data_IF_060322239892
#
_entry.id   IF_060322239892
#
_cell.length_a   1.000
_cell.length_b   1.000
_cell.length_c   1.000
_cell.angle_alpha   90.00
_cell.angle_beta   90.00
_cell.angle_gamma   90.00
#
_symmetry.space_group_name_H-M   'P 1'
#
loop_
_entity.id
_entity.type
_entity.pdbx_description
1 polymer ?
#
# COMPACT_ATOMS: atom_id res chain seq x y z
N UNK A 1 -4.47 14.16 -18.75
CA UNK A 1 -5.26 13.50 -18.83
C UNK A 1 -5.64 12.19 -19.36
N UNK A 2 -5.90 11.34 -18.85
CA UNK A 2 -5.89 10.00 -19.06
C UNK A 2 -6.83 9.47 -20.16
N UNK A 3 -6.08 9.07 -21.41
CA UNK A 3 -7.34 8.84 -21.80
C UNK A 3 -7.51 7.13 -21.99
N UNK A 4 -8.97 6.94 -20.93
CA UNK A 4 -9.00 5.68 -20.72
C UNK A 4 -9.89 5.04 -22.12
N UNK A 5 -8.75 4.70 -22.56
CA UNK A 5 -9.15 3.59 -23.71
C UNK A 5 -9.72 2.05 -23.18
N UNK A 6 -10.88 1.57 -23.84
CA UNK A 6 -11.86 0.14 -23.46
C UNK A 6 -10.96 -0.67 -24.91
N UNK A 7 -10.94 -1.43 -24.70
CA UNK A 7 -10.37 -2.56 -25.77
C UNK A 7 -11.19 -3.83 -25.63
N UNK A 8 -11.49 -4.69 -26.57
CA UNK A 8 -11.87 -5.72 -26.57
C UNK A 8 -10.46 -6.76 -26.90
N UNK A 9 -10.89 -8.25 -26.66
CA UNK A 9 -9.87 -9.00 -26.92
C UNK A 9 -9.02 -9.41 -27.90
N UNK A 10 -9.48 -9.01 -29.11
CA UNK A 10 -8.99 -8.79 -30.43
C UNK A 10 -8.48 -7.44 -31.02
N UNK A 11 -9.44 -6.50 -30.42
CA UNK A 11 -8.64 -5.27 -30.68
C UNK A 11 -7.27 -4.90 -29.22
N UNK A 12 -7.21 -5.73 -28.67
CA UNK A 12 -6.04 -5.76 -27.75
C UNK A 12 -5.03 -5.98 -27.95
N UNK A 13 -4.37 -7.46 -28.96
CA UNK A 13 -3.51 -7.42 -29.28
C UNK A 13 -2.84 -6.47 -30.86
N UNK A 14 -3.77 -5.63 -30.91
CA UNK A 14 -3.49 -5.46 -32.03
C UNK A 14 -3.27 -3.76 -31.61
N UNK A 15 -3.84 -3.10 -30.56
CA UNK A 15 -3.32 -2.07 -29.84
C UNK A 15 -2.33 -2.23 -28.76
N UNK A 16 -1.88 -3.40 -28.24
CA UNK A 16 -0.43 -3.98 -27.54
C UNK A 16 0.90 -3.35 -28.74
N UNK A 17 0.54 -3.63 -29.27
CA UNK A 17 1.77 -3.28 -31.09
C UNK A 17 2.06 -1.84 -30.79
N UNK A 18 0.90 -0.69 -30.88
CA UNK A 18 1.13 0.64 -31.13
C UNK A 18 1.68 1.05 -30.01
N UNK A 19 1.92 0.52 -28.36
CA UNK A 19 2.04 0.80 -27.49
C UNK A 19 3.07 1.72 -27.51
N UNK A 20 4.44 0.68 -27.97
CA UNK A 20 5.78 1.47 -28.03
C UNK A 20 5.54 2.90 -28.82
N UNK A 21 5.06 2.60 -30.08
CA UNK A 21 5.18 4.17 -30.57
C UNK A 21 4.02 5.34 -30.51
N UNK A 22 3.36 4.98 -29.54
CA UNK A 22 2.34 6.27 -28.80
C UNK A 22 3.07 6.10 -27.35
N UNK A 23 4.20 5.69 -26.83
CA UNK A 23 4.82 5.90 -25.41
C UNK A 23 3.90 5.72 -24.59
N UNK A 24 3.55 4.80 -24.26
CA UNK A 24 2.24 4.81 -23.40
C UNK A 24 3.12 3.85 -22.31
N UNK A 25 3.44 4.70 -21.08
CA UNK A 25 4.24 4.21 -19.36
C UNK A 25 3.57 3.23 -18.81
N UNK A 26 2.03 3.43 -18.90
CA UNK A 26 1.22 2.96 -18.00
C UNK A 26 0.02 2.20 -18.51
N UNK A 27 -0.82 0.93 -18.05
CA UNK A 27 -1.79 0.70 -18.70
C UNK A 27 -2.73 -0.17 -17.82
N UNK A 28 -3.90 0.05 -17.37
CA UNK A 28 -4.74 -0.58 -16.53
C UNK A 28 -5.66 -1.46 -17.54
N UNK A 29 -5.49 -2.80 -16.83
CA UNK A 29 -6.63 -3.63 -17.91
C UNK A 29 -7.85 -3.89 -16.75
N UNK A 30 -9.15 -3.31 -17.67
CA UNK A 30 -10.49 -3.11 -17.24
C UNK A 30 -11.17 -4.33 -17.84
N UNK A 31 -10.64 -5.58 -18.96
CA UNK A 31 -11.49 -6.29 -19.28
C UNK A 31 -12.06 -7.65 -18.30
N UNK A 32 -13.14 -7.33 -17.46
CA UNK A 32 -13.66 -8.35 -16.53
C UNK A 32 -13.40 -9.74 -17.18
N UNK A 33 -14.01 -10.16 -18.52
CA UNK A 33 -13.36 -10.66 -19.29
C UNK A 33 -12.34 -11.68 -18.80
N UNK A 34 -10.81 -11.09 -18.98
CA UNK A 34 -10.18 -11.63 -18.65
C UNK A 34 -9.74 -11.71 -17.70
N UNK A 35 -10.25 -10.39 -16.39
CA UNK A 35 -9.45 -10.56 -15.30
C UNK A 35 -9.96 -11.81 -14.91
N UNK A 36 -10.81 -12.29 -14.81
CA UNK A 36 -11.99 -13.45 -13.83
C UNK A 36 -11.67 -14.67 -14.53
N UNK A 37 -10.49 -14.79 -15.74
CA UNK A 37 -10.40 -16.46 -16.13
C UNK A 37 -9.25 -16.19 -16.15
N UNK A 38 -8.57 -17.49 -15.31
CA UNK A 38 -7.15 -17.43 -15.41
C UNK A 38 -6.30 -17.94 -16.86
N UNK A 39 -7.39 -18.44 -17.65
CA UNK A 39 -6.54 -19.08 -19.28
C UNK A 39 -6.20 -17.63 -20.10
N UNK A 40 -7.45 -16.83 -19.88
CA UNK A 40 -7.43 -15.45 -20.75
C UNK A 40 -6.72 -14.76 -20.32
N UNK A 41 -6.67 -14.87 -19.12
CA UNK A 41 -5.33 -14.17 -18.45
C UNK A 41 -3.96 -14.58 -18.49
N UNK A 42 -3.27 -15.63 -18.48
CA UNK A 42 -2.58 -16.07 -18.77
C UNK A 42 -1.98 -15.63 -20.45
N UNK A 43 -2.71 -15.88 -21.24
CA UNK A 43 -2.87 -15.51 -22.86
C UNK A 43 -2.43 -14.45 -23.11
N UNK A 44 -3.07 -12.97 -22.08
CA UNK A 44 -3.31 -11.82 -22.20
C UNK A 44 -1.61 -11.41 -21.87
N UNK A 45 -1.14 -11.91 -20.66
CA UNK A 45 0.24 -11.57 -20.00
C UNK A 45 1.43 -11.90 -20.71
N UNK A 46 0.99 -13.31 -21.44
CA UNK A 46 2.31 -13.36 -22.46
C UNK A 46 2.09 -12.32 -23.66
N UNK A 47 1.10 -12.42 -24.52
CA UNK A 47 1.36 -11.11 -25.12
C UNK A 47 1.42 -9.59 -24.81
N UNK A 48 1.30 -9.51 -23.52
CA UNK A 48 1.85 -8.08 -22.64
C UNK A 48 2.94 -8.12 -22.90
N UNK A 49 4.05 -9.61 -22.28
CA UNK A 49 5.44 -9.42 -22.11
C UNK A 49 6.16 -9.53 -23.40
N UNK A 50 5.14 -10.04 -24.64
CA UNK A 50 5.75 -10.07 -25.90
C UNK A 50 5.42 -8.25 -26.59
N UNK A 51 4.39 -7.06 -26.27
CA UNK A 51 4.42 -6.32 -27.00
C UNK A 51 4.63 -4.77 -26.41
N UNK A 52 4.38 -5.39 -25.01
CA UNK A 52 4.62 -3.83 -24.45
C UNK A 52 5.23 -4.12 -22.74
N UNK A 53 6.48 -4.74 -22.71
CA UNK A 53 7.37 -5.25 -21.39
C UNK A 53 8.34 -3.96 -20.75
N UNK A 54 7.86 -3.20 -21.47
CA UNK A 54 8.67 -1.65 -20.75
C UNK A 54 7.31 -1.02 -20.17
N UNK A 55 5.92 -1.06 -20.07
CA UNK A 55 4.96 -0.41 -19.71
C UNK A 55 4.55 -0.77 -18.26
N UNK A 56 4.35 0.03 -17.62
CA UNK A 56 3.46 -0.56 -15.87
C UNK A 56 2.09 -1.13 -16.34
N UNK A 57 1.91 -2.26 -16.04
CA UNK A 57 0.82 -3.07 -16.39
C UNK A 57 0.15 -3.07 -14.22
N UNK A 58 -0.96 -2.88 -14.95
CA UNK A 58 -2.40 -2.32 -13.41
C UNK A 58 -3.22 -3.24 -13.54
N UNK A 59 -3.45 -4.96 -12.42
CA UNK A 59 -4.02 -5.50 -12.79
C UNK A 59 -5.36 -5.64 -11.76
N UNK A 60 -6.14 -5.37 -11.84
CA UNK A 60 -7.80 -5.25 -10.81
C UNK A 60 -7.92 -6.76 -10.92
N UNK A 61 -7.36 -7.66 -9.95
CA UNK A 61 -7.85 -9.12 -10.29
C UNK A 61 -8.23 -9.63 -8.96
N UNK A 62 -9.53 -10.65 -9.34
CA UNK A 62 -9.59 -11.18 -8.00
C UNK A 62 -8.87 -12.73 -7.90
N UNK A 63 -8.94 -12.44 -6.55
CA UNK A 63 -7.65 -13.42 -5.66
C UNK A 63 -8.10 -14.86 -5.91
N UNK A 64 -8.93 -15.16 -6.66
CA UNK A 64 -9.36 -16.28 -7.23
C UNK A 64 -8.37 -16.75 -8.73
N UNK A 65 -8.43 -15.88 -9.55
CA UNK A 65 -7.19 -16.66 -10.68
C UNK A 65 -5.47 -16.40 -10.51
N UNK A 66 -5.43 -15.91 -9.40
CA UNK A 66 -4.27 -15.85 -8.90
C UNK A 66 -3.24 -17.42 -8.41
N UNK A 67 -2.62 -18.11 -9.24
CA UNK A 67 -2.05 -19.02 -8.84
C UNK A 67 -0.61 -18.58 -9.44
N UNK A 68 0.19 -20.19 -8.81
CA UNK A 68 0.96 -20.19 -9.33
C UNK A 68 1.96 -19.70 -10.82
N UNK A 69 1.03 -20.38 -11.54
CA UNK A 69 1.01 -19.85 -12.87
C UNK A 69 0.93 -18.38 -13.38
N UNK A 70 0.06 -17.71 -13.23
CA UNK A 70 -0.11 -16.12 -13.29
C UNK A 70 0.73 -15.61 -12.39
N UNK A 71 1.05 -15.98 -11.34
CA UNK A 71 2.15 -15.25 -10.50
C UNK A 71 3.44 -15.48 -11.04
N UNK A 72 4.00 -16.11 -11.36
CA UNK A 72 5.25 -16.34 -12.54
C UNK A 72 5.48 -15.41 -14.23
N UNK A 73 4.09 -15.52 -14.66
CA UNK A 73 3.88 -14.58 -15.83
C UNK A 73 3.73 -13.22 -15.62
N UNK A 74 3.37 -12.77 -14.01
CA UNK A 74 3.45 -11.27 -13.69
C UNK A 74 4.46 -10.93 -13.49
N UNK A 75 5.70 -11.98 -12.94
CA UNK A 75 6.88 -11.72 -12.58
C UNK A 75 8.00 -11.09 -13.40
N UNK A 76 7.59 -11.39 -14.58
CA UNK A 76 8.26 -11.46 -15.69
C UNK A 76 7.85 -9.59 -16.13
N UNK A 77 7.07 -9.12 -15.72
CA UNK A 77 6.74 -8.01 -16.35
C UNK A 77 6.69 -6.83 -15.51
N UNK A 78 6.33 -5.18 -15.31
CA UNK A 78 6.27 -4.54 -14.60
C UNK A 78 4.94 -4.52 -14.46
N UNK A 79 4.52 -5.02 -13.20
CA UNK A 79 3.28 -5.23 -13.11
C UNK A 79 2.88 -4.94 -11.34
N UNK A 80 1.84 -4.02 -11.12
CA UNK A 80 1.07 -3.81 -9.99
C UNK A 80 -0.24 -4.47 -10.06
N UNK A 81 -0.51 -5.67 -8.68
CA UNK A 81 -1.66 -6.57 -8.60
C UNK A 81 -2.63 -5.71 -7.95
N UNK A 82 -3.78 -5.36 -8.26
CA UNK A 82 -4.90 -4.86 -7.11
C UNK A 82 -6.05 -5.69 -7.03
N UNK A 83 -6.03 -6.24 -5.40
CA UNK A 83 -6.66 -7.15 -5.24
C UNK A 83 -7.75 -7.10 -4.36
N UNK A 84 -9.07 -7.13 -4.48
CA UNK A 84 -10.37 -6.94 -3.86
C UNK A 84 -10.19 -8.00 -2.46
N UNK A 85 -10.49 -7.36 -1.37
CA UNK A 85 -9.90 -7.97 -0.06
C UNK A 85 -11.60 -8.07 0.36
N UNK A 86 -12.43 -8.71 -0.32
CA UNK A 86 -13.91 -8.71 -0.54
C UNK A 86 -14.01 -9.89 0.30
N UNK A 87 -15.10 -10.01 0.89
CA UNK A 87 -16.16 -10.77 1.88
C UNK A 87 -17.46 -11.30 1.37
N UNK A 88 -18.24 -12.56 1.52
CA UNK A 88 -19.36 -12.76 1.39
C UNK A 88 -20.73 -12.71 2.28
N UNK A 89 -22.00 -12.34 1.98
CA UNK A 89 -22.92 -12.58 3.12
C UNK A 89 -23.59 -14.09 3.02
N UNK A 90 -23.41 -14.63 3.98
CA UNK A 90 -24.13 -16.23 3.94
C UNK A 90 -25.40 -15.87 5.24
N UNK A 91 -26.70 -16.11 4.66
CA UNK A 91 -27.42 -15.99 5.98
C UNK A 91 -27.35 -14.47 6.83
N UNK A 92 -27.26 -13.92 6.23
CA UNK A 92 -27.12 -12.38 6.90
C UNK A 92 -25.70 -12.31 7.19
N UNK A 93 -24.93 -13.42 7.60
CA UNK A 93 -23.89 -13.13 8.40
C UNK A 93 -22.40 -12.87 7.67
N UNK A 94 -21.45 -11.99 7.57
CA UNK A 94 -20.92 -11.40 6.71
C UNK A 94 -19.24 -12.89 6.85
N UNK A 95 -19.01 -13.26 6.00
CA UNK A 95 -18.08 -14.27 6.01
C UNK A 95 -16.30 -13.84 5.36
N UNK A 96 -15.52 -13.94 5.83
CA UNK A 96 -14.14 -13.51 5.32
C UNK A 96 -13.08 -15.18 5.66
N UNK A 97 -12.45 -15.24 4.43
CA UNK A 97 -11.37 -16.42 4.01
C UNK A 97 -10.42 -15.92 4.51
N UNK A 98 -9.20 -15.62 5.79
CA UNK A 98 -8.23 -15.79 6.17
C UNK A 98 -7.06 -16.07 5.73
N UNK A 99 -7.62 -17.49 4.97
CA UNK A 99 -6.53 -18.43 4.47
C UNK A 99 -6.73 -18.47 3.41
N UNK A 100 -7.54 -18.24 2.89
CA UNK A 100 -7.24 -17.91 0.95
C UNK A 100 -6.33 -16.83 0.79
N UNK A 101 -6.77 -15.63 1.70
CA UNK A 101 -5.84 -14.07 1.33
C UNK A 101 -4.38 -14.28 1.61
N UNK A 102 -3.97 -15.24 2.74
CA UNK A 102 -2.70 -15.43 3.50
C UNK A 102 -1.71 -16.21 2.29
N UNK A 103 -2.75 -17.15 1.67
CA UNK A 103 -1.78 -17.77 0.69
C UNK A 103 -1.77 -17.36 -1.05
N UNK A 104 -2.56 -16.38 -1.21
CA UNK A 104 -2.35 -15.74 -1.98
C UNK A 104 -1.49 -14.64 -2.18
N UNK A 105 -1.34 -13.66 -0.72
CA UNK A 105 -0.60 -12.60 -0.59
C UNK A 105 1.16 -13.61 -0.22
N UNK A 106 1.37 -14.48 0.08
CA UNK A 106 2.97 -15.01 0.19
C UNK A 106 3.36 -15.37 -0.88
N UNK A 107 2.22 -16.05 -1.67
CA UNK A 107 2.95 -16.30 -3.67
C UNK A 107 3.09 -15.10 -4.01
N UNK A 108 2.53 -13.65 -3.66
CA UNK A 108 3.26 -12.75 -4.49
C UNK A 108 4.53 -12.15 -3.81
N UNK A 109 4.35 -12.14 -2.24
CA UNK A 109 5.45 -12.01 -1.51
C UNK A 109 6.71 -12.91 -1.73
N UNK A 110 6.49 -14.34 -2.24
CA UNK A 110 7.65 -14.90 -2.33
C UNK A 110 7.52 -14.37 -3.68
N UNK A 111 7.79 -14.18 -4.98
CA UNK A 111 8.01 -13.69 -6.32
C UNK A 111 8.51 -12.18 -5.51
N UNK A 112 8.45 -11.84 -5.37
CA UNK A 112 8.88 -9.93 -5.03
C UNK A 112 7.85 -9.07 -5.82
N UNK A 113 6.49 -9.85 -6.13
CA UNK A 113 5.52 -9.00 -6.78
C UNK A 113 4.67 -7.88 -6.06
N UNK A 114 4.81 -6.81 -6.71
CA UNK A 114 3.94 -5.44 -5.94
C UNK A 114 2.17 -5.75 -5.86
N UNK A 115 1.80 -5.92 -4.92
CA UNK A 115 0.18 -5.71 -4.79
C UNK A 115 -0.39 -4.73 -3.57
N UNK A 116 -1.47 -4.36 -3.98
CA UNK A 116 -2.22 -4.19 -3.32
C UNK A 116 -3.64 -4.62 -2.60
N UNK A 117 -4.45 -4.12 -1.80
CA UNK A 117 -5.53 -4.75 -1.53
C UNK A 117 -6.69 -3.46 -1.47
N UNK A 118 -7.98 -3.57 -1.88
CA UNK A 118 -9.07 -3.00 -2.00
C UNK A 118 -9.91 -3.28 -1.08
N UNK A 119 -10.14 -2.24 -0.31
CA UNK A 119 -11.12 -2.99 1.26
C UNK A 119 -11.93 -1.91 0.82
N UNK A 120 -13.51 -3.01 1.33
CA UNK A 120 -14.86 -2.26 0.81
C UNK A 120 -15.36 -2.43 2.46
N UNK A 121 -16.35 -1.66 3.10
CA UNK A 121 -16.80 -1.28 3.92
C UNK A 121 -18.40 -0.60 4.20
N UNK A 122 -19.01 -1.33 4.35
CA UNK A 122 -20.83 -1.27 4.71
C UNK A 122 -21.21 -1.29 3.01
N UNK A 123 -20.60 -2.09 2.55
CA UNK A 123 -21.10 -2.57 1.16
C UNK A 123 -22.10 -3.89 1.58
N UNK A 124 -21.14 -4.94 1.57
CA UNK A 124 -22.04 -6.37 2.12
C UNK A 124 -22.71 -6.68 3.23
N UNK A 125 -23.68 -7.30 3.43
CA UNK A 125 -24.89 -7.04 4.39
C UNK A 125 -23.96 -8.20 5.00
N UNK A 126 -23.84 -7.71 6.30
CA UNK A 126 -23.58 -7.91 7.92
C UNK A 126 -22.41 -7.68 8.48
N UNK A 127 -22.15 -7.06 7.47
CA UNK A 127 -20.60 -6.44 7.46
C UNK A 127 -20.81 -5.33 9.06
N UNK A 128 -19.87 -5.19 9.71
CA UNK A 128 -19.44 -4.16 10.64
C UNK A 128 -18.22 -3.16 10.89
N UNK A 129 -18.22 -2.13 11.38
CA UNK A 129 -16.88 -1.61 11.89
C UNK A 129 -15.88 -2.40 12.32
N UNK A 130 -15.94 -3.41 13.21
CA UNK A 130 -15.36 -4.76 14.03
C UNK A 130 -15.12 -5.04 12.66
N UNK A 131 -15.82 -5.75 11.72
CA UNK A 131 -14.97 -6.38 10.56
C UNK A 131 -14.33 -5.81 9.64
N UNK A 132 -14.72 -4.63 9.61
CA UNK A 132 -13.57 -4.05 8.83
C UNK A 132 -12.25 -3.82 9.73
N UNK A 133 -12.58 -3.40 10.37
CA UNK A 133 -10.89 -2.94 11.44
C UNK A 133 -10.11 -4.50 11.59
N UNK A 134 -10.61 -5.60 11.32
CA UNK A 134 -10.11 -6.65 11.52
C UNK A 134 -9.86 -7.03 10.30
N UNK A 135 -10.25 -6.72 8.94
CA UNK A 135 -9.97 -6.91 7.30
C UNK A 135 -8.33 -5.83 7.31
N UNK A 136 -8.58 -4.76 7.95
CA UNK A 136 -7.43 -4.00 7.78
C UNK A 136 -6.51 -4.23 8.61
N UNK A 137 -6.62 -4.90 9.57
CA UNK A 137 -5.70 -5.33 10.90
C UNK A 137 -4.49 -6.36 9.66
N UNK A 138 -5.41 -7.42 9.42
CA UNK A 138 -5.30 -8.38 8.44
C UNK A 138 -4.47 -8.40 7.67
N UNK A 139 -5.19 -7.31 6.32
CA UNK A 139 -4.68 -6.81 5.21
C UNK A 139 -3.33 -6.56 5.58
N UNK A 140 -2.19 -5.25 6.28
CA UNK A 140 -1.23 -5.11 6.65
C UNK A 140 -0.79 -5.82 7.15
N UNK A 141 -0.74 -7.24 7.72
CA UNK A 141 0.01 -8.22 8.38
C UNK A 141 0.49 -8.96 7.28
N UNK A 142 -0.20 -8.77 5.66
CA UNK A 142 0.28 -9.67 4.97
C UNK A 142 1.21 -8.84 3.71
N UNK A 143 1.46 -7.42 4.35
CA UNK A 143 2.34 -6.68 3.91
C UNK A 143 1.94 -6.40 2.03
N UNK A 144 0.76 -5.71 2.07
CA UNK A 144 0.72 -4.94 0.54
C UNK A 144 1.26 -3.98 0.40
N UNK A 145 1.75 -3.61 -0.89
CA UNK A 145 2.85 -1.97 -1.16
C UNK A 145 1.52 -0.66 -1.14
N UNK A 146 0.76 -1.53 -1.00
CA UNK A 146 -0.53 -0.05 -0.66
C UNK A 146 -1.98 -1.31 -0.23
N UNK A 147 -2.42 -0.13 0.30
CA UNK A 147 -4.16 -0.27 0.42
C UNK A 147 -5.24 0.85 0.07
N UNK A 148 -6.11 0.66 -1.01
CA UNK A 148 -7.46 1.27 -1.45
C UNK A 148 -8.60 1.09 -0.86
N UNK A 149 -9.32 1.95 -1.15
CA UNK A 149 -10.87 2.42 -0.13
C UNK A 149 -11.75 2.93 -1.32
N UNK A 150 -12.20 2.10 -1.64
CA UNK A 150 -12.41 2.59 -3.11
C UNK A 150 -13.76 3.44 -2.63
N UNK A 151 -14.51 3.60 -1.75
CA UNK A 151 -15.08 4.79 -0.84
C UNK A 151 -14.81 6.12 -1.12
N UNK A 152 -13.10 6.78 -1.24
CA UNK A 152 -12.62 7.62 -0.83
C UNK A 152 -12.66 8.28 -2.57
N UNK A 153 -12.80 7.58 -3.33
CA UNK A 153 -12.99 8.02 -4.68
C UNK A 153 -14.17 8.67 -4.91
N UNK A 154 -13.88 9.83 -5.75
CA UNK A 154 -14.97 10.98 -5.69
C UNK A 154 -15.70 10.63 -7.38
N UNK A 155 -14.93 9.59 -8.06
CA UNK A 155 -16.04 9.53 -9.42
C UNK A 155 -17.20 9.01 -9.19
N UNK A 156 -17.96 8.83 -8.21
CA UNK A 156 -19.34 8.75 -7.77
C UNK A 156 -20.09 7.27 -8.32
N UNK A 157 -19.49 6.13 -9.10
CA UNK A 157 -19.83 5.22 -9.96
C UNK A 157 -20.06 4.14 -9.32
N UNK A 158 -18.76 3.72 -8.54
CA UNK A 158 -18.42 2.18 -8.40
C UNK A 158 -18.50 1.64 -7.10
N UNK A 159 -18.80 2.01 -5.78
CA UNK A 159 -18.89 1.46 -4.70
C UNK A 159 -19.47 2.14 -3.42
N UNK A 160 -20.91 2.58 -3.13
CA UNK A 160 -21.53 3.58 -1.76
C UNK A 160 -21.32 2.83 -0.44
N UNK A 161 -20.72 3.31 0.68
CA UNK A 161 -21.17 2.93 1.48
C UNK A 161 -22.95 2.90 2.20
N UNK A 162 -23.12 2.21 2.39
CA UNK A 162 -25.28 2.57 3.01
C UNK A 162 -25.12 1.90 4.53
N UNK A 163 -25.82 2.75 4.85
CA UNK A 163 -26.22 2.14 6.05
C UNK A 163 -27.16 1.33 6.14
N UNK A 164 -27.00 0.63 7.22
CA UNK A 164 -27.56 -0.99 7.30
C UNK A 164 -27.59 -1.14 8.84
N UNK A 165 -28.22 -2.67 8.85
CA UNK A 165 -28.84 -3.14 10.54
C UNK A 165 -27.24 -3.23 11.54
N UNK A 166 -26.20 -2.97 10.99
CA UNK A 166 -25.06 -3.43 11.61
C UNK A 166 -23.87 -2.05 11.28
N UNK A 167 -24.21 -1.08 10.77
CA UNK A 167 -23.60 0.01 9.90
C UNK A 167 -24.35 1.69 10.31
N UNK A 168 -24.57 2.12 11.08
CA UNK A 168 -24.98 3.13 11.64
C UNK A 168 -24.12 4.56 9.88
N UNK A 169 -24.75 5.41 10.42
CA UNK A 169 -23.99 6.52 9.65
C UNK A 169 -22.50 7.38 10.27
N UNK A 170 -22.95 7.26 11.49
CA UNK A 170 -21.83 7.41 12.70
C UNK A 170 -20.32 6.60 12.22
N UNK A 171 -20.74 5.45 11.89
CA UNK A 171 -19.61 3.91 11.78
C UNK A 171 -19.12 4.33 10.36
N UNK A 172 -20.01 4.74 9.62
CA UNK A 172 -20.01 4.73 8.04
C UNK A 172 -18.84 6.11 7.89
N UNK A 173 -18.62 7.37 8.92
CA UNK A 173 -17.71 8.17 8.66
C UNK A 173 -16.74 7.89 9.70
N UNK A 174 -16.70 6.77 10.62
CA UNK A 174 -15.11 6.49 11.12
C UNK A 174 -14.77 6.12 10.70
N UNK A 175 -15.26 4.61 9.58
CA UNK A 175 -14.61 4.02 8.54
C UNK A 175 -14.15 4.93 7.14
N UNK A 176 -14.60 5.62 7.19
CA UNK A 176 -14.09 6.55 5.96
C UNK A 176 -12.92 7.84 6.76
N UNK A 177 -12.81 7.64 7.85
CA UNK A 177 -11.46 8.52 8.38
C UNK A 177 -10.67 7.50 8.68
N UNK A 178 -11.32 6.59 9.10
CA UNK A 178 -9.57 5.63 9.22
C UNK A 178 -8.89 5.53 7.81
N UNK A 179 -9.69 5.19 6.86
CA UNK A 179 -9.34 4.95 5.40
C UNK A 179 -8.80 5.32 5.01
N UNK A 180 -9.03 7.02 5.08
CA UNK A 180 -8.17 7.93 5.05
C UNK A 180 -7.07 8.25 5.33
N UNK A 181 -7.04 8.33 6.72
CA UNK A 181 -5.57 8.06 7.47
C UNK A 181 -4.82 6.81 7.45
N UNK A 182 -5.42 5.79 6.94
CA UNK A 182 -4.68 4.64 6.27
C UNK A 182 -3.93 4.79 4.87
N UNK A 183 -4.89 5.41 3.91
CA UNK A 183 -4.28 5.85 2.73
C UNK A 183 -2.90 7.22 2.66
N UNK A 184 -2.94 7.91 3.61
CA UNK A 184 -2.38 9.12 3.56
C UNK A 184 -1.28 8.23 4.38
N UNK A 185 -1.20 7.88 5.35
CA UNK A 185 -0.09 7.35 6.10
C UNK A 185 0.75 6.05 5.39
N UNK A 186 -0.10 5.27 5.31
CA UNK A 186 0.44 4.43 4.83
C UNK A 186 0.83 4.21 3.58
N UNK A 187 -0.20 4.31 2.12
CA UNK A 187 -0.36 4.18 0.85
C UNK A 187 0.99 5.35 0.46
N UNK A 188 0.14 6.63 0.72
CA UNK A 188 0.83 7.82 0.07
C UNK A 188 1.67 8.27 0.65
N UNK A 189 2.08 7.59 1.95
CA UNK A 189 3.51 7.48 2.74
C UNK A 189 4.52 6.66 2.64
N UNK A 190 4.24 5.70 1.54
CA UNK A 190 5.38 4.90 1.31
C UNK A 190 5.63 3.67 2.42
N UNK A 191 4.80 3.85 3.76
CA UNK A 191 5.33 2.84 4.75
C UNK A 191 5.56 0.89 4.70
N UNK A 192 5.18 0.77 3.61
CA UNK A 192 4.92 -0.91 3.41
C UNK A 192 6.16 -1.69 4.60
N UNK A 193 7.70 -1.10 4.13
CA UNK A 193 8.78 -1.48 4.60
C UNK A 193 9.36 -1.59 5.92
N UNK A 194 8.85 -0.65 6.56
CA UNK A 194 9.03 -0.35 7.91
C UNK A 194 7.49 -0.24 9.02
N UNK A 195 6.47 0.17 8.21
CA UNK A 195 5.27 0.36 9.50
C UNK A 195 5.21 -0.69 10.52
N UNK A 196 5.06 -1.83 10.00
CA UNK A 196 4.69 -3.14 11.36
C UNK A 196 6.19 -3.03 12.19
N UNK A 197 6.99 -2.79 11.80
CA UNK A 197 8.14 -3.20 12.49
C UNK A 197 8.06 -1.82 13.40
N UNK A 198 7.69 -0.41 12.92
CA UNK A 198 7.89 0.52 13.62
C UNK A 198 6.43 0.54 14.75
N UNK A 199 5.43 -0.27 14.70
CA UNK A 199 4.21 -0.32 15.51
C UNK A 199 4.34 -1.13 16.35
N UNK A 200 5.47 -2.20 16.59
CA UNK A 200 5.03 -3.43 17.30
C UNK A 200 6.14 -3.05 18.78
N UNK A 201 6.74 -2.10 18.59
CA UNK A 201 6.79 -1.23 20.29
C UNK A 201 6.02 -1.45 20.88
N UNK A 202 4.89 -0.39 20.52
CA UNK A 202 3.42 0.23 20.90
C UNK A 202 2.27 -0.66 21.24
N UNK A 203 2.70 -2.42 20.45
CA UNK A 203 1.55 -2.95 20.95
C UNK A 203 -0.17 -2.53 20.55
N UNK A 204 0.16 -1.62 19.05
CA UNK A 204 -0.92 -1.39 18.95
C UNK A 204 -1.84 -2.34 17.17
N UNK A 205 -2.55 -2.65 17.50
CA UNK A 205 -3.00 -3.30 16.04
C UNK A 205 -3.42 -2.08 15.12
N UNK A 206 -2.86 -2.32 13.34
CA UNK A 206 -3.26 -1.23 12.51
C UNK A 206 -3.90 -0.34 12.38
N UNK A 207 -5.07 -1.36 12.71
CA UNK A 207 -6.64 -0.19 13.06
C UNK A 207 -6.85 1.11 14.05
N UNK A 208 -6.15 0.54 14.96
CA UNK A 208 -6.34 1.27 15.93
C UNK A 208 -5.22 2.28 16.26
N UNK A 209 -4.19 2.01 15.04
CA UNK A 209 -3.38 3.14 15.39
C UNK A 209 -4.03 4.49 14.25
N UNK A 210 -4.19 3.97 12.96
CA UNK A 210 -5.27 4.46 11.78
C UNK A 210 -6.02 5.31 12.65
N UNK A 211 -6.98 4.46 13.54
CA UNK A 211 -8.31 5.51 14.00
C UNK A 211 -7.48 6.41 14.65
N UNK A 212 -6.61 6.42 15.68
CA UNK A 212 -5.63 7.01 16.23
C UNK A 212 -5.13 8.61 15.58
N UNK A 213 -4.39 8.36 14.34
CA UNK A 213 -4.03 9.10 13.23
C UNK A 213 -5.34 9.76 12.85
N UNK A 214 -6.50 9.29 12.41
CA UNK A 214 -7.54 9.63 11.61
C UNK A 214 -8.24 10.97 12.87
N UNK A 215 -7.89 11.28 14.03
CA UNK A 215 -7.81 11.56 15.35
C UNK A 215 -7.14 13.06 15.13
N UNK A 216 -5.55 12.09 15.07
CA UNK A 216 -4.45 13.21 14.90
C UNK A 216 -5.01 14.62 13.53
N UNK A 217 -5.32 13.48 12.71
CA UNK A 217 -5.24 14.48 11.49
C UNK A 217 -6.69 15.57 11.32
N UNK A 218 -7.60 15.49 12.73
CA UNK A 218 -8.47 16.37 12.53
C UNK A 218 -8.18 17.27 13.30
N UNK A 219 -7.15 16.76 14.23
CA UNK A 219 -7.10 17.62 15.49
C UNK A 219 -5.97 18.90 14.60
N UNK A 220 -5.00 18.57 13.35
CA UNK A 220 -4.15 19.18 12.89
C UNK A 220 -4.71 19.64 11.37
N UNK A 221 -5.77 19.72 11.02
CA UNK A 221 -6.79 20.37 9.63
C UNK A 221 -5.94 19.76 8.82
N UNK A 222 -5.59 18.87 8.52
CA UNK A 222 -5.15 17.47 7.06
C UNK A 222 -5.96 16.50 7.27
N UNK A 223 -7.04 16.25 7.45
CA UNK A 223 -8.06 15.33 7.11
C UNK A 223 -8.86 15.51 6.56
N UNK A 224 -10.20 14.22 5.88
CA UNK A 224 -10.77 14.59 4.85
C UNK A 224 -11.88 16.18 4.85
N UNK A 225 -12.11 15.88 6.44
CA UNK A 225 -13.04 17.65 6.69
C UNK A 225 -12.28 19.04 5.85
N UNK A 226 -11.23 18.79 6.15
CA UNK A 226 -10.38 20.05 5.82
C UNK A 226 -10.17 20.11 4.78
N UNK A 227 -10.33 19.57 3.60
CA UNK A 227 -10.50 19.34 2.08
C UNK A 227 -8.59 18.90 1.60
N UNK A 228 -8.30 18.67 2.81
CA UNK A 228 -6.91 17.92 2.49
C UNK A 228 -6.75 16.79 1.85
N UNK A 229 -6.40 17.10 0.55
CA UNK A 229 -5.70 15.61 -0.46
C UNK A 229 -4.46 14.89 -0.34
N UNK A 230 -4.73 13.49 0.08
CA UNK A 230 -2.61 12.89 -0.03
C UNK A 230 -2.72 12.67 -1.27
N UNK A 231 -3.56 12.40 -2.16
CA UNK A 231 -3.16 11.94 -3.82
C UNK A 231 -1.88 13.75 -4.10
N UNK A 232 -2.43 14.62 -3.69
CA UNK A 232 -1.43 16.58 -4.39
C UNK A 232 -0.35 16.46 -3.12
N UNK A 233 -0.73 15.82 -2.50
CA UNK A 233 0.61 16.47 -1.15
C UNK A 233 2.02 15.36 -1.19
N UNK A 234 3.43 15.91 -1.41
CA UNK A 234 4.40 15.78 -1.86
C UNK A 234 4.73 14.42 -0.40
N UNK A 235 5.85 13.38 -0.78
CA UNK A 235 6.00 12.42 0.13
C UNK A 235 6.41 12.68 1.11
N UNK A 236 7.45 14.31 1.35
CA UNK A 236 8.34 15.27 2.45
C UNK A 236 7.47 15.79 3.16
N UNK A 237 5.42 16.46 2.63
CA UNK A 237 5.05 16.31 4.00
C UNK A 237 4.22 15.47 4.65
N UNK A 238 3.90 14.32 3.57
CA UNK A 238 3.62 13.02 4.72
C UNK A 238 4.17 12.43 5.65
N UNK A 239 6.02 12.30 5.16
CA UNK A 239 6.62 12.11 5.91
C UNK A 239 6.90 12.65 7.57
N UNK A 240 6.99 14.11 7.46
CA UNK A 240 6.94 15.12 8.24
C UNK A 240 5.27 14.64 9.31
N UNK A 241 4.39 14.55 9.11
CA UNK A 241 3.37 13.83 9.16
C UNK A 241 3.37 12.40 9.87
N UNK A 242 3.66 11.91 9.34
CA UNK A 242 4.25 10.34 10.24
C UNK A 242 5.32 10.72 11.00
N UNK A 243 6.18 11.00 11.02
CA UNK A 243 7.26 11.55 12.10
C UNK A 243 6.88 12.36 13.39
N UNK A 244 5.75 13.18 12.95
CA UNK A 244 5.28 14.19 14.45
C UNK A 244 4.12 13.53 15.35
N UNK A 245 3.46 12.23 14.33
CA UNK A 245 2.44 11.87 14.81
C UNK A 245 3.22 10.23 15.61
N UNK A 246 4.00 9.70 15.04
CA UNK A 246 4.78 8.51 15.61
C UNK A 246 5.95 9.55 16.97
N UNK A 247 6.08 10.23 17.08
CA UNK A 247 6.58 10.81 17.98
C UNK A 247 5.66 11.17 18.99
N UNK A 248 4.78 11.72 18.87
CA UNK A 248 3.59 11.78 19.92
C UNK A 248 3.67 10.24 20.43
N UNK A 249 2.91 9.14 19.72
CA UNK A 249 2.75 8.09 19.96
C UNK A 249 4.02 7.45 20.86
N UNK A 250 4.92 7.28 21.01
CA UNK A 250 6.20 6.79 21.25
C UNK A 250 6.21 7.29 22.96
N UNK A 251 6.19 8.78 22.58
CA UNK A 251 5.69 9.36 23.94
C UNK A 251 4.72 9.34 24.59
N UNK A 252 3.44 9.01 24.02
CA UNK A 252 2.01 8.41 25.10
C UNK A 252 2.40 6.77 25.69
N UNK A 253 2.83 5.84 24.62
CA UNK A 253 3.45 4.62 25.36
C UNK A 253 4.51 4.21 25.89
N UNK A 254 5.17 5.97 26.86
CA UNK A 254 6.36 5.73 27.54
C UNK A 254 7.66 5.26 26.85
N UNK A 255 7.67 5.47 25.14
CA UNK A 255 8.61 4.30 24.86
C UNK A 255 9.59 5.58 23.65
N UNK A 256 9.74 6.91 23.98
CA UNK A 256 9.92 7.98 23.58
C UNK A 256 11.78 7.94 23.61
N UNK A 257 12.19 7.07 24.06
CA UNK A 257 13.98 6.65 24.20
C UNK A 257 13.83 5.85 22.67
N UNK A 258 12.96 5.05 22.48
CA UNK A 258 13.23 4.63 20.82
C UNK A 258 13.07 5.30 19.43
N UNK A 259 12.13 6.13 19.50
CA UNK A 259 11.55 7.03 18.71
C UNK A 259 12.87 7.89 18.11
N UNK A 260 14.15 7.55 18.36
CA UNK A 260 15.30 8.14 17.63
C UNK A 260 15.71 7.35 16.40
N UNK A 261 15.94 5.82 16.83
CA UNK A 261 15.85 4.64 15.84
C UNK A 261 14.75 4.46 14.98
N UNK A 262 13.52 4.73 15.89
CA UNK A 262 12.46 5.16 14.60
C UNK A 262 11.91 5.94 13.57
N UNK A 263 12.54 7.50 14.17
CA UNK A 263 12.83 8.05 12.83
C UNK A 263 13.83 8.19 11.82
N UNK A 264 14.99 7.41 12.35
CA UNK A 264 16.11 7.08 11.36
C UNK A 264 15.14 6.22 10.41
N UNK A 265 14.82 4.81 11.01
CA UNK A 265 14.27 4.03 9.93
C UNK A 265 13.43 4.90 8.93
N UNK A 266 12.36 5.62 9.43
CA UNK A 266 11.38 6.29 8.52
C UNK A 266 11.97 7.17 7.29
N UNK A 267 13.00 8.28 8.09
CA UNK A 267 13.73 9.06 7.28
C UNK A 267 14.78 8.26 5.87
N UNK A 268 15.07 7.54 5.98
CA UNK A 268 16.22 6.59 5.35
C UNK A 268 15.32 6.06 4.56
N UNK A 269 14.04 5.07 4.52
CA UNK A 269 13.19 4.50 3.51
C UNK A 269 12.23 5.84 2.64
N UNK A 270 12.06 6.79 3.60
CA UNK A 270 11.19 8.11 3.03
C UNK A 270 12.27 8.76 2.16
N UNK A 271 13.19 8.75 2.40
CA UNK A 271 14.78 9.07 1.17
C UNK A 271 14.82 8.23 0.30
N UNK A 272 14.88 6.71 0.37
CA UNK A 272 14.86 6.00 -0.60
C UNK A 272 13.68 5.75 -1.59
N UNK A 273 12.18 6.29 -0.98
CA UNK A 273 11.01 6.21 -1.34
C UNK A 273 10.97 7.52 -3.05
N UNK A 274 11.47 8.71 -2.13
CA UNK A 274 11.48 9.79 -2.81
C UNK A 274 12.40 9.83 -4.20
N UNK A 275 13.51 9.07 -3.52
CA UNK A 275 14.45 9.16 -4.57
C UNK A 275 13.78 7.90 -6.05
N UNK A 276 13.32 6.97 -5.61
CA UNK A 276 12.27 6.35 -6.19
C UNK A 276 11.34 6.59 -7.03
N UNK A 277 10.43 7.44 -6.46
CA UNK A 277 8.94 8.16 -6.64
C UNK A 277 9.44 8.74 -7.45
N UNK A 278 9.73 10.01 -6.96
CA UNK A 278 10.13 11.40 -7.36
C UNK A 278 11.04 11.86 -7.79
N UNK A 279 12.16 11.05 -8.58
CA UNK A 279 13.39 11.33 -8.76
C UNK A 279 14.09 12.04 -7.64
N UNK A 280 14.35 12.45 -6.60
CA UNK A 280 14.97 13.44 -5.97
C UNK A 280 16.12 12.66 -4.89
N UNK A 281 17.10 12.99 -5.13
CA UNK A 281 18.46 12.63 -4.63
C UNK A 281 18.37 13.45 -3.10
N UNK A 282 18.65 12.96 -1.94
CA UNK A 282 18.92 13.76 -0.71
C UNK A 282 20.16 13.16 0.11
N UNK A 283 20.44 13.66 1.21
CA UNK A 283 20.98 13.74 1.87
C UNK A 283 20.55 13.27 3.43
N UNK A 284 20.69 12.15 4.05
CA UNK A 284 20.15 11.62 4.90
C UNK A 284 21.17 11.75 6.44
N UNK A 285 20.44 12.62 7.69
CA UNK A 285 21.68 12.33 8.88
C UNK A 285 21.17 10.87 9.53
N UNK A 286 21.89 10.42 10.26
CA UNK A 286 21.53 8.89 10.61
C UNK A 286 22.34 9.34 11.98
N UNK A 287 21.61 8.39 13.24
CA UNK A 287 22.31 8.03 14.46
C UNK A 287 22.48 6.69 14.39
N UNK A 288 22.34 6.03 13.25
CA UNK A 288 22.62 4.35 13.29
C UNK A 288 23.58 4.57 11.84
N UNK A 289 24.01 2.58 11.71
CA UNK A 289 24.80 2.59 10.15
C UNK A 289 23.50 2.23 9.77
N UNK A 290 23.53 2.86 8.09
CA UNK A 290 22.43 2.92 7.62
C UNK A 290 22.09 1.26 6.94
N UNK A 291 23.22 0.34 6.95
CA UNK A 291 23.26 -1.14 6.32
C UNK A 291 22.82 -1.69 7.35
N UNK A 292 23.19 -1.37 8.28
CA UNK A 292 22.36 -2.39 10.05
C UNK A 292 20.42 -1.93 9.65
N UNK A 293 19.95 -0.49 9.67
CA UNK A 293 18.81 0.19 9.41
C UNK A 293 17.96 -0.89 8.72
N UNK A 294 18.35 -1.16 7.37
CA UNK A 294 17.37 -1.47 5.95
C UNK A 294 17.87 -3.11 6.46
N UNK A 295 18.60 -3.85 7.48
CA UNK A 295 18.48 -4.86 7.75
C UNK A 295 17.22 -5.90 8.13
N UNK A 296 17.25 -6.93 8.20
CA UNK A 296 16.22 -7.49 9.21
C UNK A 296 16.22 -7.29 10.74
N UNK A 297 17.10 -7.14 11.00
CA UNK A 297 17.54 -6.55 12.31
C UNK A 297 16.58 -5.46 13.24
N UNK A 298 16.83 -4.39 12.08
CA UNK A 298 15.70 -3.34 12.60
C UNK A 298 14.63 -3.63 12.51
N UNK A 299 13.87 -4.56 12.14
CA UNK A 299 12.32 -5.15 11.66
C UNK A 299 11.66 -5.12 13.50
N UNK A 300 12.73 -5.64 14.27
CA UNK A 300 12.51 -5.86 15.57
C UNK A 300 13.34 -4.46 16.27
N UNK A 301 12.31 -3.20 16.43
CA UNK A 301 12.87 -2.15 16.89
C UNK A 301 13.31 -2.43 18.30
N UNK A 302 12.93 -2.81 19.34
CA UNK A 302 13.33 -2.99 20.57
C UNK A 302 14.36 -3.95 20.64
N UNK A 303 14.56 -5.08 20.24
CA UNK A 303 16.17 -5.79 20.19
C UNK A 303 17.10 -5.05 19.26
N UNK A 304 17.10 -4.36 18.51
CA UNK A 304 17.73 -3.45 17.92
C UNK A 304 18.56 -2.42 18.44
N UNK A 305 17.62 -1.55 19.19
CA UNK A 305 17.75 -0.64 19.71
C UNK A 305 18.82 -1.20 21.13
N UNK A 306 18.24 -2.49 21.91
CA UNK A 306 19.06 -2.89 23.23
C UNK A 306 20.44 -3.29 22.30
N UNK A 307 20.86 -3.69 21.21
CA UNK A 307 21.83 -4.17 21.04
C UNK A 307 22.68 -3.29 19.86
N UNK A 308 22.42 -2.77 19.35
CA UNK A 308 22.96 -1.83 17.89
C UNK A 308 23.79 -0.46 18.52
N UNK A 309 24.94 -0.15 18.30
CA UNK A 309 25.80 0.69 18.88
C UNK A 309 25.29 2.02 17.37
N UNK A 310 25.45 3.72 18.37
CA UNK A 310 24.66 4.32 17.85
C UNK A 310 26.00 5.21 16.59
N UNK A 311 26.08 5.37 15.72
CA UNK A 311 27.25 5.85 15.06
C UNK A 311 26.63 6.96 13.90
N UNK A 312 26.89 7.88 14.09
CA UNK A 312 26.14 8.81 13.35
C UNK A 312 26.78 9.26 12.04
N UNK A 313 25.99 9.22 11.00
CA UNK A 313 26.38 8.62 9.41
C UNK A 313 25.62 10.07 8.88
N UNK A 314 25.88 10.28 7.96
CA UNK A 314 25.54 10.93 6.64
C UNK A 314 26.05 10.20 5.20
N UNK A 315 24.56 9.81 4.67
CA UNK A 315 24.44 9.08 3.21
C UNK A 315 24.01 9.83 2.03
N UNK A 316 24.22 10.15 1.32
CA UNK A 316 23.80 10.60 -0.11
C UNK A 316 22.59 9.43 -1.03
N UNK A 317 21.70 9.30 -0.88
CA UNK A 317 20.70 8.90 -1.72
C UNK A 317 20.26 9.04 -2.88
N UNK A 318 20.46 8.08 -3.98
CA UNK A 318 20.41 8.64 -5.54
C UNK A 318 19.74 7.44 -6.68
N UNK A 319 20.03 7.46 -7.61
CA UNK A 319 18.97 6.39 -8.40
C UNK A 319 20.91 5.59 -9.61
N UNK A 320 20.67 4.51 -9.02
CA UNK A 320 21.68 3.88 -9.44
C UNK A 320 21.41 3.17 -11.04
N UNK A 321 22.48 2.80 -11.42
CA UNK A 321 21.84 1.44 -12.54
C UNK A 321 20.58 0.18 -12.02
N UNK A 322 20.82 -0.27 -11.17
CA UNK A 322 19.92 -1.12 -10.49
C UNK A 322 18.82 -0.75 -9.75
N UNK A 323 18.55 0.45 -9.19
CA UNK A 323 17.80 1.28 -8.42
C UNK A 323 18.10 1.94 -7.69
N UNK A 324 17.38 2.16 -6.33
CA UNK A 324 18.31 3.06 -5.31
C UNK A 324 19.28 2.51 -4.73
N UNK A 325 20.27 3.53 -4.63
CA UNK A 325 21.45 2.84 -3.89
C UNK A 325 21.59 4.57 -2.75
N UNK A 326 22.42 4.20 -1.76
CA UNK A 326 23.37 5.03 -1.41
C UNK A 326 24.91 5.03 -0.74
N UNK A 327 25.50 5.80 -0.43
CA UNK A 327 26.89 6.09 -0.35
C UNK A 327 27.01 7.01 1.55
N UNK A 328 28.30 7.13 1.83
CA UNK A 328 28.72 7.74 3.00
C UNK A 328 28.85 9.17 2.12
N UNK A 329 28.76 9.96 2.81
CA UNK A 329 29.70 11.40 2.67
C UNK A 329 29.82 12.28 3.65
#
# INVERSE_FOLDING_TARGET
MDKIVKFNSSQLQTSLKDFKKAQIKEFTLQDQAILSSRGKLLRFLGLFEQYAPETLLTLPVDASVLDMDVCKACSKLFCTLEIPLSGVSRNGAFLFDKKFYSKRANMLNTLGLIFGFDIEFAVTAGDSVKLFMERLDFALSLYPNHIDFPALESDGIKIQPKVSATYSAGDIQRSKEIAFACSTFYSAGRAVTWFLAVLAPLKLSPSKFFADFAEWQRTNNCSIKSGWNYNEASHQEIERMQLEFLKFKYEEKNKAQLFELVSNIVRLNGAMARCYGEGEESVVELNYNPDELLSYSAMNVQSFFENAFMENSHVKVFMGSDGVEYHYC
#
